data_IF_772625372628
#
_entry.id   IF_772625372628
#
_cell.length_a   1.000
_cell.length_b   1.000
_cell.length_c   1.000
_cell.angle_alpha   90.00
_cell.angle_beta   90.00
_cell.angle_gamma   90.00
#
_symmetry.space_group_name_H-M   'P 1'
#
loop_
_entity.id
_entity.type
_entity.pdbx_description
1 polymer ?
#
# COMPACT_ATOMS: atom_id res chain seq x y z
N UNK A 1 -7.49 -1.95 -4.57
CA UNK A 1 -6.50 -1.86 -5.26
C UNK A 1 -5.36 -3.06 -5.14
N UNK A 2 -5.18 -3.56 -4.36
CA UNK A 2 -4.58 -4.62 -3.74
C UNK A 2 -5.33 -5.80 -3.76
N UNK A 3 -4.78 -7.18 -4.20
CA UNK A 3 -6.00 -8.74 -4.40
C UNK A 3 -7.02 -7.85 -5.57
N UNK A 4 -7.16 -7.24 -6.29
CA UNK A 4 -8.45 -6.68 -6.88
C UNK A 4 -7.82 -6.36 -8.37
N UNK A 5 -6.24 -5.39 -8.68
CA UNK A 5 -5.81 -5.20 -9.92
C UNK A 5 -4.29 -5.22 -9.61
N UNK A 6 -3.52 -5.41 -8.25
CA UNK A 6 -2.61 -6.03 -8.21
C UNK A 6 -2.23 -6.66 -7.65
N UNK A 7 -1.85 -8.19 -8.08
CA UNK A 7 -1.44 -9.42 -7.17
C UNK A 7 -0.94 -9.22 -5.72
N UNK A 8 -1.13 -9.89 -4.46
CA UNK A 8 -1.18 -9.64 -3.02
C UNK A 8 0.24 -10.27 -2.32
N UNK A 9 1.21 -10.76 -3.67
CA UNK A 9 2.34 -11.61 -3.00
C UNK A 9 3.19 -10.52 -2.21
N UNK A 10 3.26 -9.26 -2.95
CA UNK A 10 3.91 -7.56 -2.42
C UNK A 10 3.65 -7.63 -1.01
N UNK A 11 2.52 -7.60 -0.55
CA UNK A 11 1.92 -7.06 0.56
C UNK A 11 1.64 -7.86 1.76
N UNK A 12 1.68 -9.08 1.42
CA UNK A 12 1.84 -10.28 1.91
C UNK A 12 3.12 -10.72 2.65
N UNK A 13 4.26 -10.56 1.55
CA UNK A 13 5.21 -10.72 2.06
C UNK A 13 5.62 -9.94 2.74
N UNK A 14 5.71 -8.16 2.35
CA UNK A 14 5.74 -7.36 3.35
C UNK A 14 5.75 -7.27 4.77
N UNK A 15 4.45 -7.67 5.11
CA UNK A 15 3.73 -7.21 6.54
C UNK A 15 3.79 -8.99 7.50
N UNK A 16 3.69 -9.70 6.19
CA UNK A 16 3.96 -11.14 7.18
C UNK A 16 5.37 -11.62 7.20
N UNK A 17 6.32 -11.20 6.63
CA UNK A 17 7.12 -11.99 6.87
C UNK A 17 8.46 -11.09 6.94
N UNK A 18 8.28 -10.30 6.24
CA UNK A 18 10.05 -8.38 6.05
C UNK A 18 9.66 -7.82 7.24
N UNK A 19 8.10 -7.08 7.84
CA UNK A 19 8.02 -6.62 8.86
C UNK A 19 8.66 -7.51 10.15
N UNK A 20 8.24 -8.68 9.98
CA UNK A 20 8.16 -9.34 11.25
C UNK A 20 10.17 -9.57 12.23
N UNK A 21 10.62 -9.86 10.77
CA UNK A 21 11.69 -10.62 10.49
C UNK A 21 12.89 -9.13 11.00
N UNK A 22 12.47 -8.15 10.14
CA UNK A 22 13.36 -6.53 10.99
C UNK A 22 13.08 -6.22 11.97
N UNK A 23 11.80 -6.71 12.53
CA UNK A 23 11.38 -5.91 13.50
C UNK A 23 11.99 -6.58 14.89
N UNK A 24 12.28 -8.15 14.88
CA UNK A 24 12.96 -9.34 15.59
C UNK A 24 14.27 -8.85 15.70
N UNK A 25 15.20 -8.61 14.32
CA UNK A 25 16.52 -8.48 14.04
C UNK A 25 16.81 -7.27 15.15
N UNK A 26 16.29 -6.07 14.96
CA UNK A 26 16.44 -4.80 15.55
C UNK A 26 15.97 -4.69 17.02
N UNK A 27 15.27 -5.90 17.68
CA UNK A 27 14.85 -5.66 18.89
C UNK A 27 15.72 -6.63 19.17
N UNK A 28 16.76 -7.61 19.13
CA UNK A 28 16.93 -9.10 19.16
C UNK A 28 16.40 -10.13 20.31
N UNK A 29 14.83 -10.07 19.84
CA UNK A 29 14.28 -11.07 20.02
C UNK A 29 13.82 -12.32 19.16
N UNK A 30 13.34 -13.36 19.65
CA UNK A 30 13.31 -14.52 18.97
C UNK A 30 11.95 -14.44 17.85
N UNK A 31 12.51 -14.94 16.42
CA UNK A 31 11.27 -14.73 15.14
C UNK A 31 9.97 -15.58 15.55
N UNK A 32 9.83 -15.74 16.62
CA UNK A 32 8.33 -16.38 16.82
C UNK A 32 7.90 -15.27 18.23
N UNK A 33 8.84 -14.66 19.18
CA UNK A 33 8.39 -13.51 20.10
C UNK A 33 7.95 -12.21 18.97
N UNK A 34 9.14 -12.39 18.08
CA UNK A 34 8.30 -10.83 16.78
C UNK A 34 7.57 -10.99 15.86
N UNK A 35 7.15 -12.54 15.87
CA UNK A 35 5.54 -13.11 14.86
C UNK A 35 4.65 -12.43 15.84
N UNK A 36 4.88 -12.82 16.96
CA UNK A 36 3.33 -12.73 18.01
C UNK A 36 2.97 -11.23 18.38
N UNK A 37 4.35 -10.76 18.46
CA UNK A 37 3.99 -8.82 19.29
C UNK A 37 3.46 -8.16 17.55
N UNK A 38 4.45 -8.42 16.35
CA UNK A 38 3.58 -7.46 16.13
C UNK A 38 2.09 -7.78 15.11
N UNK A 39 1.85 -9.93 15.78
CA UNK A 39 0.35 -10.02 15.29
C UNK A 39 -0.43 -9.28 16.32
N UNK A 40 -0.10 -8.92 18.08
CA UNK A 40 -0.95 -8.23 18.41
C UNK A 40 -1.26 -6.70 18.07
N UNK A 41 0.13 -6.09 17.84
CA UNK A 41 -0.28 -4.94 16.85
C UNK A 41 -0.97 -4.64 15.77
N UNK A 42 -0.96 -5.29 14.97
CA UNK A 42 -1.74 -5.71 13.47
C UNK A 42 -3.10 -5.67 14.45
N UNK A 43 -3.88 -7.07 15.31
CA UNK A 43 -4.95 -7.08 15.47
C UNK A 43 -5.45 -5.90 16.14
N UNK A 44 -4.65 -4.99 16.69
CA UNK A 44 -5.06 -3.82 17.57
C UNK A 44 -5.51 -2.44 16.87
N UNK A 45 -5.55 -2.52 15.78
CA UNK A 45 -5.90 -1.40 14.69
C UNK A 45 -5.95 -2.03 13.51
N UNK A 46 -6.22 -3.28 13.06
CA UNK A 46 -7.20 -3.80 12.26
C UNK A 46 -8.98 -2.77 11.54
N UNK A 47 -8.92 -3.03 11.04
CA UNK A 47 -10.28 -2.20 10.67
C UNK A 47 -9.92 -0.19 11.14
N UNK A 48 -8.89 0.34 10.95
CA UNK A 48 -9.07 1.82 11.78
C UNK A 48 -8.46 2.21 10.11
N UNK A 49 -7.83 3.35 10.37
CA UNK A 49 -7.50 3.95 8.83
C UNK A 49 -5.75 3.50 9.60
N UNK A 50 -4.98 3.83 10.56
CA UNK A 50 -3.87 3.32 11.17
C UNK A 50 -3.52 2.11 10.39
N UNK A 51 -4.36 1.11 10.36
CA UNK A 51 -3.96 -0.34 9.71
C UNK A 51 -3.05 0.21 8.38
N UNK A 52 -3.57 1.24 7.43
CA UNK A 52 -3.22 1.49 6.00
C UNK A 52 -1.78 2.46 6.14
N UNK A 53 -1.72 3.12 7.51
CA UNK A 53 -0.77 3.91 7.27
C UNK A 53 1.04 3.70 7.62
N UNK A 54 1.63 4.52 6.58
CA UNK A 54 2.89 3.75 6.97
C UNK A 54 3.67 4.41 8.11
N UNK A 55 3.49 5.76 8.36
CA UNK A 55 3.90 6.75 9.16
C UNK A 55 3.50 5.61 10.42
N UNK A 56 2.36 5.63 10.92
CA UNK A 56 1.82 5.21 11.74
C UNK A 56 2.64 3.66 12.54
N UNK A 57 2.93 2.72 11.23
CA UNK A 57 3.73 1.75 11.30
C UNK A 57 5.33 1.91 11.97
N UNK A 58 5.91 3.65 11.00
CA UNK A 58 6.74 3.86 11.23
C UNK A 58 7.42 4.21 12.46
N UNK A 59 6.56 5.10 13.03
CA UNK A 59 6.96 5.46 14.79
C UNK A 59 6.34 4.09 15.43
N UNK A 60 5.38 3.32 15.44
CA UNK A 60 5.01 2.37 16.16
C UNK A 60 6.49 1.12 16.58
N UNK A 61 6.95 0.96 15.54
CA UNK A 61 7.88 -0.04 14.96
C UNK A 61 8.88 0.39 15.42
N UNK A 62 9.03 1.98 15.29
CA UNK A 62 10.46 1.93 15.33
C UNK A 62 11.30 1.26 13.95
N UNK A 63 10.71 1.80 12.68
CA UNK A 63 11.06 0.95 11.56
C UNK A 63 10.98 2.11 10.31
N UNK A 64 11.92 2.10 9.28
CA UNK A 64 11.84 2.86 8.31
C UNK A 64 10.76 2.03 7.42
N UNK A 65 9.45 2.14 7.64
CA UNK A 65 8.51 1.48 6.88
C UNK A 65 8.66 2.00 5.15
N UNK A 66 8.35 3.08 5.47
CA UNK A 66 8.76 3.73 3.75
C UNK A 66 10.10 3.65 2.64
N UNK A 67 10.99 3.55 3.82
CA UNK A 67 12.01 3.10 2.87
C UNK A 67 12.35 1.66 2.78
N UNK A 68 11.78 0.62 3.57
CA UNK A 68 11.83 -0.85 3.11
C UNK A 68 10.53 -0.70 2.08
N UNK A 69 9.08 -0.17 2.05
CA UNK A 69 8.61 -0.67 1.11
C UNK A 69 8.79 -0.22 -0.24
N UNK A 70 9.89 1.11 -0.72
CA UNK A 70 10.50 1.80 -1.25
C UNK A 70 11.70 0.49 -2.38
N UNK A 71 12.30 -0.24 -1.35
CA UNK A 71 12.76 -0.99 -1.43
C UNK A 71 12.39 -2.66 -1.69
N UNK A 72 11.07 -2.95 -1.66
CA UNK A 72 10.19 -3.77 -1.63
C UNK A 72 9.58 -3.40 -3.27
N UNK A 73 9.59 -2.62 -3.41
CA UNK A 73 8.57 -1.78 -4.55
C UNK A 73 8.77 -2.56 -6.19
N UNK A 74 9.61 -3.22 -6.48
CA UNK A 74 10.08 -4.24 -7.72
C UNK A 74 9.30 -5.54 -7.20
N UNK A 75 8.45 -6.02 -6.23
CA UNK A 75 7.79 -6.86 -6.44
C UNK A 75 6.06 -6.80 -6.26
N UNK A 76 5.85 -5.19 -6.31
CA UNK A 76 4.62 -5.06 -7.00
C UNK A 76 4.72 -5.82 -8.43
N UNK A 77 2.96 -6.67 -8.28
CA UNK A 77 2.82 -7.12 -10.19
C UNK A 77 1.46 -6.38 -10.14
N UNK A 78 1.19 -6.55 -11.20
CA UNK A 78 -0.44 -6.54 -11.98
C UNK A 78 -1.14 -7.76 -12.32
N UNK A 79 -2.05 -8.41 -11.79
CA UNK A 79 -2.67 -9.01 -12.15
C UNK A 79 -2.99 -9.29 -13.65
N UNK A 80 -2.75 -10.43 -14.39
CA UNK A 80 -2.74 -10.28 -16.05
C UNK A 80 -3.87 -9.98 -16.71
N UNK A 81 -4.95 -10.01 -15.82
CA UNK A 81 -6.85 -9.98 -16.59
C UNK A 81 -6.39 -8.45 -15.81
N UNK A 82 -5.78 -7.34 -15.31
CA UNK A 82 -5.87 -5.86 -15.24
C UNK A 82 -6.11 -5.22 -16.13
N UNK A 83 -4.49 -5.31 -17.22
CA UNK A 83 -4.77 -4.62 -18.28
C UNK A 83 -5.83 -4.90 -19.32
N UNK A 84 -5.91 -5.80 -19.37
CA UNK A 84 -7.11 -6.24 -20.57
C UNK A 84 -8.45 -5.70 -19.82
N UNK A 85 -9.08 -6.19 -18.71
CA UNK A 85 -9.86 -5.44 -18.23
C UNK A 85 -10.23 -4.15 -18.30
N UNK A 86 -8.98 -2.95 -17.75
CA UNK A 86 -9.16 -2.07 -17.82
C UNK A 86 -9.33 -1.36 -19.28
N UNK A 87 -8.94 -1.80 -20.47
CA UNK A 87 -9.22 -1.39 -21.34
C UNK A 87 -10.46 -1.56 -21.83
N UNK A 88 -10.95 -2.47 -21.88
CA UNK A 88 -12.34 -3.23 -22.21
C UNK A 88 -13.29 -1.99 -21.33
N UNK A 89 -13.31 -1.79 -20.15
CA UNK A 89 -14.00 -0.65 -19.99
C UNK A 89 -13.68 0.69 -20.57
N UNK A 90 -12.18 1.10 -21.05
CA UNK A 90 -12.27 2.27 -21.91
C UNK A 90 -12.84 2.39 -23.06
N UNK A 91 -12.81 0.87 -23.44
CA UNK A 91 -13.58 1.50 -25.08
C UNK A 91 -15.04 0.71 -25.02
N UNK A 92 -15.22 0.67 -24.04
CA UNK A 92 -17.21 0.85 -23.29
C UNK A 92 -17.43 2.46 -23.02
N UNK A 93 -16.52 3.54 -23.16
CA UNK A 93 -17.09 4.56 -22.56
C UNK A 93 -17.12 5.02 -21.11
N UNK A 94 -16.38 4.09 -20.65
CA UNK A 94 -16.28 4.16 -18.73
C UNK A 94 -15.38 4.55 -18.40
N UNK A 95 -15.43 5.77 -16.81
CA UNK A 95 -14.11 5.92 -16.20
C UNK A 95 -13.47 4.83 -15.32
N UNK A 96 -12.62 5.19 -15.48
CA UNK A 96 -11.93 3.88 -14.80
C UNK A 96 -11.06 5.02 -13.76
N UNK A 97 -11.75 4.98 -12.46
CA UNK A 97 -11.70 5.77 -11.28
C UNK A 97 -10.81 4.81 -10.01
N UNK A 98 -9.61 4.77 -9.58
CA UNK A 98 -8.96 4.11 -8.41
C UNK A 98 -9.57 4.93 -7.47
N UNK A 99 -9.95 4.06 -6.56
CA UNK A 99 -10.33 4.70 -4.31
C UNK A 99 -9.48 3.61 -3.98
N UNK A 100 -8.83 4.05 -3.43
CA UNK A 100 -7.98 2.97 -2.34
C UNK A 100 -7.93 3.53 -0.92
N UNK A 101 -7.88 2.62 0.34
CA UNK A 101 -7.40 3.20 1.79
C UNK A 101 -5.66 3.37 1.87
N UNK A 102 -4.62 2.61 0.60
CA UNK A 102 -3.38 3.14 0.94
C UNK A 102 -2.80 4.09 0.72
N UNK A 103 -1.89 4.20 1.92
CA UNK A 103 -0.71 5.38 2.19
C UNK A 103 -0.57 6.09 0.87
N UNK A 104 -0.07 7.10 0.79
CA UNK A 104 0.20 7.85 -0.51
C UNK A 104 1.84 7.50 -1.18
N UNK A 105 2.69 6.92 -0.12
CA UNK A 105 3.99 6.65 -0.36
C UNK A 105 3.82 5.21 -0.78
N UNK A 106 3.10 4.32 0.10
CA UNK A 106 2.98 2.72 -1.03
C UNK A 106 2.35 2.75 -2.14
N UNK A 107 1.29 4.05 -2.80
CA UNK A 107 0.31 4.12 -3.89
C UNK A 107 1.45 4.51 -4.99
N UNK A 108 2.18 5.59 -4.75
CA UNK A 108 3.31 5.92 -5.14
C UNK A 108 4.22 4.71 -5.77
N UNK A 109 4.72 3.65 -4.93
CA UNK A 109 5.66 3.04 -5.35
C UNK A 109 5.34 1.90 -6.10
N UNK A 110 3.82 1.41 -5.95
CA UNK A 110 3.07 0.61 -6.46
C UNK A 110 2.92 1.20 -8.17
N UNK A 111 2.47 2.11 -8.17
CA UNK A 111 2.46 3.03 -9.91
C UNK A 111 3.40 3.27 -10.40
N UNK A 112 4.80 3.48 -9.42
CA UNK A 112 5.96 3.42 -10.36
C UNK A 112 6.52 2.20 -10.85
N UNK A 113 6.06 1.26 -10.56
CA UNK A 113 6.56 -0.29 -10.39
C UNK A 113 5.72 -0.96 -11.61
N UNK A 114 4.50 -0.66 -11.51
CA UNK A 114 3.54 -1.48 -12.26
C UNK A 114 3.27 -0.70 -13.67
N UNK A 115 3.30 0.19 -13.17
CA UNK A 115 2.36 1.35 -14.64
C UNK A 115 0.83 1.38 -14.55
N UNK A 116 0.63 0.94 -13.27
CA UNK A 116 -0.62 0.99 -13.29
C UNK A 116 -1.41 2.60 -13.52
N UNK A 117 -1.04 3.43 -13.18
CA UNK A 117 -1.91 4.92 -13.50
C UNK A 117 -1.94 5.48 -14.71
N UNK A 118 -0.99 4.84 -15.83
CA UNK A 118 -1.63 5.12 -17.39
C UNK A 118 -3.05 4.61 -17.77
N UNK A 119 -3.26 3.44 -16.87
CA UNK A 119 -4.63 2.73 -17.32
C UNK A 119 -6.08 3.32 -15.93
N UNK A 120 -5.35 4.21 -15.27
CA UNK A 120 -6.83 4.91 -14.70
C UNK A 120 -7.04 6.75 -15.52
N UNK A 121 -8.32 7.16 -14.96
CA UNK A 121 -8.64 8.25 -15.12
C UNK A 121 -8.51 9.36 -14.28
N UNK A 122 -8.53 9.04 -12.66
CA UNK A 122 -8.62 9.42 -11.94
C UNK A 122 -7.67 8.35 -10.56
N UNK A 123 -6.52 8.50 -9.55
CA UNK A 123 -6.63 7.86 -8.50
C UNK A 123 -6.69 9.06 -7.20
N UNK A 124 -7.70 8.29 -6.43
CA UNK A 124 -7.85 8.93 -4.76
C UNK A 124 -7.76 7.77 -3.86
N UNK A 125 -6.80 8.14 -3.08
CA UNK A 125 -6.79 7.80 -1.93
C UNK A 125 -7.29 8.12 -0.84
N UNK A 126 -7.62 7.00 0.61
CA UNK A 126 -8.65 7.77 1.41
C UNK A 126 -7.52 8.83 2.68
N UNK A 127 -6.43 8.75 2.31
CA UNK A 127 -5.29 9.31 3.12
C UNK A 127 -4.83 10.49 2.44
N UNK A 128 -5.27 10.99 1.84
CA UNK A 128 -5.41 12.39 0.62
C UNK A 128 -6.68 13.21 0.88
N UNK A 129 -7.85 12.28 1.39
CA UNK A 129 -8.63 13.25 2.05
C UNK A 129 -8.96 13.49 3.51
N UNK A 130 -7.89 12.91 4.01
CA UNK A 130 -7.91 13.11 5.69
C UNK A 130 -7.00 14.27 5.90
N UNK A 131 -5.89 14.37 4.81
CA UNK A 131 -4.89 15.71 5.04
C UNK A 131 -5.64 16.61 4.52
N UNK A 132 -6.64 16.35 3.35
CA UNK A 132 -7.58 17.86 3.25
C UNK A 132 -8.49 17.99 3.90
N UNK A 133 -8.66 17.43 5.19
CA UNK A 133 -9.73 18.54 6.41
C UNK A 133 -8.70 18.60 7.19
N UNK A 134 -7.69 18.75 7.12
CA UNK A 134 -6.42 19.64 8.03
C UNK A 134 -6.02 20.82 7.11
N UNK A 135 -5.77 20.74 6.27
CA UNK A 135 -5.28 22.05 4.79
C UNK A 135 -4.52 21.36 3.98
N UNK A 136 -5.35 21.83 2.68
CA UNK A 136 -4.64 21.48 1.54
C UNK A 136 -4.62 20.13 0.59
N UNK A 137 -5.88 20.03 -0.35
CA UNK A 137 -5.27 18.77 -1.13
C UNK A 137 -4.39 18.62 -2.06
N UNK A 138 -3.14 17.75 -2.22
CA UNK A 138 -3.05 17.07 -2.90
C UNK A 138 -3.84 16.31 -4.24
N UNK A 139 -4.47 16.97 -5.27
CA UNK A 139 -4.96 16.20 -5.90
C UNK A 139 -4.06 15.98 -7.17
N UNK A 140 -3.67 14.83 -7.22
CA UNK A 140 -2.55 14.02 -8.57
C UNK A 140 -3.34 13.86 -9.92
N UNK A 141 -3.85 15.01 -10.38
CA UNK A 141 -4.16 15.08 -11.98
C UNK A 141 -3.20 14.58 -12.66
N UNK A 142 -3.44 13.65 -13.19
CA UNK A 142 -2.55 13.29 -14.61
C UNK A 142 -3.50 13.71 -15.48
N UNK A 143 -2.32 14.69 -16.17
CA UNK A 143 -2.69 15.24 -17.39
C UNK A 143 -2.35 14.43 -18.68
#
# INVERSE_FOLDING_TARGET
MDGTLLDLAFDNYFWQKLVPETYGAQQGISPQDAQEYIRQQYHAVQHTLNWYCLDYWSERLGLDICAMTTAQGPRAVLRDDTVPFLNALKASGKRRILLTNAHPHNLAVKLEHTGLASHLDLLLSTHTFWLSQRGSAVMARCH
#
